data_IF_430270477467
#
_entry.id   IF_430270477467
#
_cell.length_a   1.000
_cell.length_b   1.000
_cell.length_c   1.000
_cell.angle_alpha   90.00
_cell.angle_beta   90.00
_cell.angle_gamma   90.00
#
_symmetry.space_group_name_H-M   'P 1'
#
loop_
_entity.id
_entity.type
_entity.pdbx_description
1 polymer ?
#
# COMPACT_ATOMS: atom_id res chain seq x y z
N UNK A 1 -23.29 -14.94 31.09
CA UNK A 1 -22.61 -14.33 29.90
C UNK A 1 -22.58 -12.82 29.88
N UNK A 2 -21.18 -12.75 29.73
CA UNK A 2 -20.71 -11.33 29.16
C UNK A 2 -21.45 -10.56 27.85
N UNK A 3 -22.06 -9.19 28.00
CA UNK A 3 -23.01 -8.97 26.59
C UNK A 3 -21.62 -7.99 25.92
N UNK A 4 -20.98 -8.00 26.66
CA UNK A 4 -19.96 -6.96 26.21
C UNK A 4 -18.48 -6.91 26.25
N UNK A 5 -17.81 -6.66 25.63
CA UNK A 5 -16.07 -7.01 25.36
C UNK A 5 -15.58 -5.87 25.50
N UNK A 6 -14.19 -5.36 25.07
CA UNK A 6 -13.13 -5.01 24.62
C UNK A 6 -11.98 -4.87 24.25
N UNK A 7 -11.56 -4.74 22.94
CA UNK A 7 -10.35 -4.93 22.49
C UNK A 7 -9.22 -3.39 22.24
N UNK A 8 -8.54 -4.03 22.23
CA UNK A 8 -7.14 -2.78 22.04
C UNK A 8 -6.91 -3.36 20.01
N UNK A 9 -6.46 -2.28 19.72
CA UNK A 9 -5.81 -1.96 18.58
C UNK A 9 -4.23 -1.39 18.84
N UNK A 10 -3.28 -1.83 18.40
CA UNK A 10 -1.75 -1.59 18.13
C UNK A 10 -1.07 -1.88 17.08
N UNK A 11 -0.11 -0.48 16.58
CA UNK A 11 0.38 -0.54 15.74
C UNK A 11 1.73 -1.06 15.99
N UNK A 12 2.58 -2.28 15.38
CA UNK A 12 3.56 -2.47 15.11
C UNK A 12 4.31 -1.95 13.64
N UNK A 13 5.73 -1.16 13.59
CA UNK A 13 6.33 -0.85 12.18
C UNK A 13 7.29 -1.62 12.06
N UNK A 14 7.83 -2.57 10.71
CA UNK A 14 8.43 -3.11 10.33
C UNK A 14 9.48 -2.79 9.11
N UNK A 15 10.74 -2.95 9.04
CA UNK A 15 11.86 -2.64 8.46
C UNK A 15 11.57 -3.36 7.03
N UNK A 16 12.31 -3.10 5.86
CA UNK A 16 11.95 -4.30 4.81
C UNK A 16 12.06 -5.71 5.27
N UNK A 17 13.36 -5.67 5.97
CA UNK A 17 13.71 -7.43 6.40
C UNK A 17 12.30 -7.51 7.38
N UNK A 18 11.89 -6.99 7.61
CA UNK A 18 10.43 -7.67 8.83
C UNK A 18 10.69 -7.60 10.18
N UNK A 19 12.50 -6.52 10.76
CA UNK A 19 12.72 -6.09 11.75
C UNK A 19 11.88 -5.03 12.68
N UNK A 20 11.76 -4.92 13.36
CA UNK A 20 10.90 -3.51 14.57
C UNK A 20 11.58 -2.63 13.76
N UNK A 21 10.80 -1.56 13.77
CA UNK A 21 11.14 0.09 13.74
C UNK A 21 11.22 0.63 15.49
N UNK A 22 11.71 1.45 16.14
CA UNK A 22 11.63 2.21 16.53
C UNK A 22 10.76 2.79 16.75
N UNK A 23 11.10 4.15 16.12
CA UNK A 23 10.07 5.23 15.82
C UNK A 23 9.76 5.56 14.28
N UNK A 24 8.89 5.40 13.72
CA UNK A 24 8.85 5.52 12.46
C UNK A 24 8.66 6.95 11.97
N UNK A 25 8.79 7.77 10.48
CA UNK A 25 8.64 8.44 9.98
C UNK A 25 6.86 9.44 10.26
N UNK A 26 6.31 8.45 10.38
CA UNK A 26 4.72 8.39 9.69
C UNK A 26 4.42 9.47 11.26
N UNK A 27 3.93 10.17 11.80
CA UNK A 27 3.07 10.44 12.77
C UNK A 27 1.66 10.11 13.01
N UNK A 28 0.80 9.29 12.12
CA UNK A 28 -0.61 8.84 12.47
C UNK A 28 -1.17 8.03 11.07
N UNK A 29 -1.60 7.17 11.60
CA UNK A 29 -2.50 6.51 10.56
C UNK A 29 -4.09 6.42 10.61
N UNK A 30 -4.84 6.55 9.69
CA UNK A 30 -6.16 6.20 9.72
C UNK A 30 -6.79 5.10 9.43
N UNK A 31 -7.44 4.09 10.63
CA UNK A 31 -8.04 3.01 10.26
C UNK A 31 -9.45 2.85 10.46
N UNK A 32 -10.39 2.33 9.85
CA UNK A 32 -12.06 1.83 10.60
C UNK A 32 -11.52 0.26 11.24
N UNK A 33 -12.74 0.53 12.17
CA UNK A 33 -13.19 -0.46 12.86
C UNK A 33 -14.29 -1.20 12.37
N UNK A 34 -14.13 -2.38 11.82
CA UNK A 34 -15.13 -2.98 11.58
C UNK A 34 -15.90 -4.29 12.59
N UNK A 35 -17.50 -4.56 11.94
CA UNK A 35 -17.71 -5.86 13.05
C UNK A 35 -18.43 -6.44 11.92
N UNK A 36 -18.57 -7.49 12.36
CA UNK A 36 -19.04 -8.79 11.36
C UNK A 36 -19.69 -9.56 11.77
N UNK A 37 -20.97 -9.34 12.12
CA UNK A 37 -22.58 -10.22 12.53
C UNK A 37 -22.45 -11.71 11.62
N UNK A 38 -22.24 -12.72 12.45
CA UNK A 38 -22.74 -13.96 12.45
C UNK A 38 -24.24 -14.43 12.49
N UNK A 39 -25.18 -14.93 11.95
CA UNK A 39 -26.36 -15.28 12.42
C UNK A 39 -26.12 -16.84 12.29
N UNK A 40 -26.95 -17.66 13.41
CA UNK A 40 -26.94 -19.10 13.92
C UNK A 40 -26.72 -20.03 12.68
N UNK A 41 -27.29 -19.73 11.60
CA UNK A 41 -26.46 -20.41 9.96
C UNK A 41 -25.36 -20.60 9.56
N UNK A 42 -24.65 -19.27 10.40
CA UNK A 42 -23.25 -19.01 9.73
C UNK A 42 -23.02 -18.02 8.51
N UNK A 43 -24.71 -17.15 8.13
CA UNK A 43 -24.53 -16.30 7.35
C UNK A 43 -23.54 -14.96 8.05
N UNK A 44 -22.61 -14.41 7.07
CA UNK A 44 -21.76 -13.41 7.64
C UNK A 44 -22.15 -12.00 6.68
N UNK A 45 -22.44 -11.11 8.06
CA UNK A 45 -22.32 -9.97 7.18
C UNK A 45 -21.62 -8.85 7.99
N UNK A 46 -20.78 -7.69 7.11
CA UNK A 46 -19.56 -6.75 7.94
C UNK A 46 -20.50 -5.29 7.19
N UNK A 47 -20.11 -4.53 8.51
CA UNK A 47 -20.63 -2.81 8.83
C UNK A 47 -19.67 -2.30 9.04
N UNK A 48 -19.26 -0.92 9.07
CA UNK A 48 -18.41 -0.28 9.53
C UNK A 48 -18.84 0.11 10.68
N UNK A 49 -18.05 -0.52 12.24
CA UNK A 49 -19.05 0.20 13.48
C UNK A 49 -18.37 1.25 13.78
N UNK A 50 -17.05 1.71 13.42
CA UNK A 50 -16.77 3.41 13.64
C UNK A 50 -15.37 3.84 12.71
N UNK A 51 -15.77 5.03 11.48
CA UNK A 51 -14.63 5.08 11.00
C UNK A 51 -13.84 6.23 10.92
N UNK A 52 -12.83 6.27 10.34
CA UNK A 52 -11.85 7.38 10.45
C UNK A 52 -11.16 7.17 11.71
N UNK A 53 -11.04 6.24 12.31
CA UNK A 53 -10.04 5.77 14.17
C UNK A 53 -8.66 6.25 13.62
N UNK A 54 -8.08 6.99 14.33
CA UNK A 54 -6.55 7.41 14.44
C UNK A 54 -5.62 6.47 15.28
N UNK A 55 -4.66 6.09 15.03
CA UNK A 55 -3.47 5.56 15.72
C UNK A 55 -2.07 6.80 15.60
N UNK A 56 -1.53 7.51 16.96
CA UNK A 56 -0.46 8.22 16.86
C UNK A 56 0.83 7.88 17.78
N UNK A 57 1.76 8.37 17.13
CA UNK A 57 3.03 7.58 17.90
C UNK A 57 2.50 8.53 19.45
N UNK A 58 2.35 9.87 19.69
CA UNK A 58 1.96 10.43 20.96
C UNK A 58 1.31 9.62 22.00
N UNK A 59 0.12 9.14 21.23
CA UNK A 59 -0.70 7.81 21.97
C UNK A 59 0.11 6.36 21.97
N UNK A 60 1.44 6.27 21.81
CA UNK A 60 2.10 5.15 21.74
C UNK A 60 1.60 4.06 20.98
N UNK A 61 0.60 4.60 20.04
CA UNK A 61 0.15 3.68 18.91
C UNK A 61 -0.69 2.66 19.15
N UNK A 62 -1.61 3.00 20.24
CA UNK A 62 -2.58 2.11 21.03
C UNK A 62 -3.56 2.57 21.17
N UNK A 63 -5.33 1.99 20.91
CA UNK A 63 -6.19 2.19 21.38
C UNK A 63 -7.08 1.43 21.59
N UNK A 64 -7.83 1.63 22.85
CA UNK A 64 -9.06 1.06 23.25
C UNK A 64 -10.25 1.03 23.03
N UNK A 65 -11.05 0.15 22.80
CA UNK A 65 -12.47 0.47 22.33
C UNK A 65 -13.19 -0.28 23.57
N UNK A 66 -13.75 -0.16 24.61
CA UNK A 66 -14.58 -0.89 25.22
C UNK A 66 -16.45 -0.98 24.94
N UNK A 67 -17.24 -1.72 25.70
CA UNK A 67 -18.58 -1.68 25.86
C UNK A 67 -18.41 -1.83 24.57
N UNK A 68 -18.02 -2.91 23.84
CA UNK A 68 -18.53 -3.17 22.03
C UNK A 68 -19.27 -4.55 22.85
N UNK A 69 -20.45 -4.96 21.92
CA UNK A 69 -21.31 -5.97 22.29
C UNK A 69 -20.81 -7.14 21.07
N UNK A 70 -20.69 -8.31 22.03
CA UNK A 70 -20.58 -9.33 21.66
C UNK A 70 -22.00 -10.50 20.75
N UNK A 71 -22.83 -9.91 21.27
CA UNK A 71 -24.27 -10.11 20.37
C UNK A 71 -25.33 -9.11 19.91
N UNK A 72 -26.24 -9.27 19.17
CA UNK A 72 -27.20 -8.61 19.00
C UNK A 72 -28.53 -9.14 18.40
N UNK A 73 -29.01 -8.48 17.52
CA UNK A 73 -30.61 -8.86 16.92
C UNK A 73 -30.08 -8.44 15.37
N UNK A 74 -30.37 -9.14 14.65
CA UNK A 74 -30.05 -8.15 12.71
C UNK A 74 -31.54 -7.74 12.50
N UNK A 75 -31.74 -6.83 11.34
CA UNK A 75 -33.20 -6.07 11.01
C UNK A 75 -34.15 -7.29 10.79
N UNK A 76 -33.77 -8.50 10.32
CA UNK A 76 -34.46 -9.69 10.28
C UNK A 76 -35.28 -10.38 11.32
N UNK A 77 -34.62 -9.50 12.57
CA UNK A 77 -35.00 -10.11 14.10
C UNK A 77 -34.55 -11.60 14.14
N UNK A 78 -33.19 -11.56 13.89
CA UNK A 78 -32.16 -13.23 14.23
C UNK A 78 -31.15 -12.76 15.02
N UNK A 79 -31.02 -13.82 16.05
CA UNK A 79 -30.12 -13.48 17.00
C UNK A 79 -28.97 -13.80 15.90
N UNK A 80 -27.73 -12.95 16.75
CA UNK A 80 -26.74 -12.23 15.75
C UNK A 80 -25.35 -12.55 17.31
N UNK A 81 -23.91 -13.13 16.36
CA UNK A 81 -23.42 -12.67 17.27
C UNK A 81 -21.69 -11.54 16.73
N UNK A 82 -21.14 -11.23 16.85
CA UNK A 82 -20.42 -10.14 16.60
C UNK A 82 -18.91 -10.29 17.14
N UNK A 83 -17.74 -10.03 15.81
CA UNK A 83 -16.42 -10.47 15.93
C UNK A 83 -15.87 -8.74 15.40
N UNK A 84 -14.95 -8.04 15.81
CA UNK A 84 -14.47 -7.18 14.96
C UNK A 84 -12.99 -7.20 14.87
N UNK A 85 -12.81 -6.80 13.54
CA UNK A 85 -11.57 -6.43 12.88
C UNK A 85 -11.44 -5.14 12.47
N UNK A 86 -10.17 -4.81 12.20
CA UNK A 86 -9.67 -3.55 11.49
C UNK A 86 -9.07 -2.96 10.26
N UNK A 87 -9.17 -1.72 9.63
CA UNK A 87 -9.04 -2.06 8.27
C UNK A 87 -8.13 -0.66 7.70
N UNK A 88 -6.92 -0.58 8.02
CA UNK A 88 -6.11 0.79 7.36
C UNK A 88 -6.29 1.25 6.05
N UNK A 89 -6.36 2.94 6.12
CA UNK A 89 -6.35 3.01 5.18
C UNK A 89 -4.78 3.04 4.49
N UNK A 90 -4.64 2.49 3.35
CA UNK A 90 -3.43 2.05 2.63
C UNK A 90 -2.34 3.61 2.98
N UNK A 91 -1.15 2.90 3.37
CA UNK A 91 0.06 3.95 3.23
C UNK A 91 0.75 3.95 2.13
N UNK A 92 1.28 4.66 1.38
CA UNK A 92 2.50 4.90 0.64
C UNK A 92 3.52 4.43 1.04
N UNK A 93 4.61 3.64 0.42
CA UNK A 93 5.66 3.23 0.47
C UNK A 93 5.62 1.63 2.06
N UNK A 94 4.33 1.09 2.44
CA UNK A 94 4.28 0.03 3.15
C UNK A 94 3.09 -0.51 2.80
N UNK A 95 3.99 -2.36 3.03
CA UNK A 95 2.36 -2.73 3.04
C UNK A 95 1.98 -3.05 4.38
N UNK A 96 0.64 -3.78 4.47
CA UNK A 96 -0.36 -4.08 5.76
C UNK A 96 -0.45 -5.53 6.07
N UNK A 97 -0.05 -6.16 7.03
CA UNK A 97 -1.20 -7.02 7.41
C UNK A 97 -1.57 -7.10 9.04
N UNK A 98 -2.31 -7.89 9.11
CA UNK A 98 -3.18 -7.75 10.36
C UNK A 98 -2.58 -9.10 11.31
N UNK A 99 -2.39 -8.96 12.78
CA UNK A 99 -2.23 -9.88 13.59
C UNK A 99 -3.32 -10.21 14.66
N UNK A 100 -4.10 -10.88 15.02
CA UNK A 100 -4.56 -11.01 16.35
C UNK A 100 -4.05 -11.75 17.27
N UNK A 101 -4.33 -12.24 18.96
CA UNK A 101 -4.37 -12.94 19.54
C UNK A 101 -3.91 -14.64 19.42
N UNK A 102 -4.89 -15.14 18.40
CA UNK A 102 -4.69 -16.48 17.91
C UNK A 102 -3.77 -16.90 16.82
N UNK A 103 -2.85 -15.81 16.40
CA UNK A 103 -1.77 -16.04 15.59
C UNK A 103 -2.14 -16.05 14.24
N UNK A 104 -3.34 -15.23 14.04
CA UNK A 104 -3.67 -15.14 12.67
C UNK A 104 -2.86 -13.89 11.88
N UNK A 105 -1.86 -14.15 11.40
CA UNK A 105 -0.76 -13.01 11.00
C UNK A 105 -1.44 -12.88 9.23
N UNK A 106 -1.79 -12.16 8.30
CA UNK A 106 -2.76 -12.28 7.14
C UNK A 106 -3.28 -10.81 6.68
N UNK A 107 -3.27 -11.18 5.42
CA UNK A 107 -3.28 -9.92 4.63
C UNK A 107 -4.61 -9.29 4.39
N UNK A 108 -5.62 -10.59 4.76
CA UNK A 108 -7.14 -10.89 4.61
C UNK A 108 -7.55 -10.25 5.99
N UNK A 109 -7.69 -8.91 6.77
CA UNK A 109 -8.27 -8.03 7.58
C UNK A 109 -9.78 -9.03 8.56
N UNK A 110 -10.65 -9.59 7.70
CA UNK A 110 -11.75 -9.90 7.79
C UNK A 110 -11.23 -11.52 9.23
N UNK A 111 -10.09 -12.12 8.55
CA UNK A 111 -9.51 -13.20 9.03
C UNK A 111 -8.82 -13.22 10.49
N UNK A 112 -8.68 -11.57 10.56
CA UNK A 112 -8.22 -11.28 12.03
C UNK A 112 -9.15 -10.98 12.82
N UNK A 113 -10.32 -11.44 12.60
CA UNK A 113 -11.82 -10.74 13.12
C UNK A 113 -11.56 -11.13 14.72
N UNK A 114 -11.60 -11.03 16.02
CA UNK A 114 -11.63 -10.95 17.01
C UNK A 114 -12.88 -10.65 17.96
N UNK A 115 -13.20 -11.54 19.06
CA UNK A 115 -14.44 -10.68 20.18
C UNK A 115 -13.39 -9.84 21.36
N UNK A 116 -12.71 -10.59 21.72
CA UNK A 116 -11.75 -9.84 22.76
C UNK A 116 -10.00 -9.85 22.96
N UNK A 117 -9.70 -8.72 23.40
CA UNK A 117 -7.91 -8.88 23.33
C UNK A 117 -7.70 -8.05 22.18
N UNK A 118 -6.26 -8.36 21.78
CA UNK A 118 -5.61 -7.42 20.81
C UNK A 118 -5.71 -7.57 19.17
N UNK A 119 -5.86 -6.41 18.84
CA UNK A 119 -5.83 -6.54 17.03
C UNK A 119 -4.57 -5.96 16.92
N UNK A 120 -3.45 -6.37 16.13
CA UNK A 120 -1.91 -5.33 15.70
C UNK A 120 -2.19 -5.72 14.33
N UNK A 121 -2.03 -4.10 13.81
CA UNK A 121 -1.93 -3.53 12.63
C UNK A 121 -0.57 -3.66 12.38
N UNK A 122 0.42 -4.36 11.20
CA UNK A 122 1.17 -4.17 11.03
C UNK A 122 1.98 -3.52 9.36
N UNK A 123 2.63 -2.46 9.54
CA UNK A 123 2.98 -1.92 8.60
C UNK A 123 4.58 -2.65 8.28
N UNK A 124 5.28 -2.82 7.27
CA UNK A 124 6.49 -3.18 6.54
C UNK A 124 6.74 -2.02 5.72
N UNK A 125 7.64 -1.74 5.83
CA UNK A 125 8.14 -0.92 4.85
C UNK A 125 8.75 -1.43 3.85
N UNK A 126 7.87 -0.79 2.48
CA UNK A 126 8.23 -1.70 0.86
C UNK A 126 9.44 -1.16 0.55
N UNK A 127 10.57 -1.88 -0.19
CA UNK A 127 11.89 -1.44 -0.86
C UNK A 127 11.44 -0.72 -2.13
N UNK A 128 11.99 0.56 -1.97
CA UNK A 128 11.27 1.20 -2.79
C UNK A 128 12.85 2.02 -3.90
N UNK A 129 12.55 2.83 -4.72
CA UNK A 129 13.27 4.21 -5.58
C UNK A 129 12.60 5.03 -5.99
N UNK A 130 12.83 6.10 -6.34
CA UNK A 130 12.30 6.76 -7.58
C UNK A 130 13.68 7.15 -8.77
N UNK A 131 12.43 7.45 -9.85
CA UNK A 131 13.49 7.71 -11.05
C UNK A 131 12.90 9.33 -11.98
N UNK A 132 13.99 9.52 -12.01
CA UNK A 132 13.68 11.30 -12.78
C UNK A 132 13.91 10.80 -14.49
N UNK A 133 12.82 11.31 -14.86
CA UNK A 133 13.39 11.60 -16.41
C UNK A 133 13.43 13.07 -16.55
N UNK A 134 14.71 13.34 -16.98
CA UNK A 134 14.61 14.79 -17.64
C UNK A 134 14.98 14.60 -19.43
N UNK A 135 14.59 15.48 -19.73
CA UNK A 135 14.65 15.36 -21.26
C UNK A 135 15.25 16.39 -21.53
N UNK A 136 16.67 16.11 -22.46
CA UNK A 136 17.49 17.35 -23.21
C UNK A 136 17.40 17.19 -24.41
N UNK A 137 17.88 18.48 -24.87
CA UNK A 137 16.99 18.92 -26.39
C UNK A 137 18.55 18.89 -27.19
N UNK A 138 19.05 18.46 -28.16
CA UNK A 138 20.25 18.74 -28.81
C UNK A 138 20.25 19.24 -30.31
N UNK A 139 21.03 19.67 -30.88
CA UNK A 139 20.98 20.56 -32.27
C UNK A 139 21.61 19.20 -33.01
N UNK A 140 21.67 19.19 -34.62
CA UNK A 140 22.11 18.05 -34.95
C UNK A 140 23.63 18.22 -34.94
N UNK A 141 24.68 19.09 -34.95
CA UNK A 141 26.24 19.38 -34.40
C UNK A 141 26.17 18.74 -32.80
N UNK A 142 24.82 18.14 -32.23
CA UNK A 142 24.94 18.19 -30.97
C UNK A 142 24.99 18.70 -29.79
N UNK A 143 24.90 20.31 -29.93
CA UNK A 143 24.76 21.53 -28.70
C UNK A 143 23.48 21.15 -28.20
N UNK A 144 23.56 21.66 -26.81
CA UNK A 144 22.68 21.65 -25.99
C UNK A 144 21.47 22.93 -26.52
N UNK A 145 20.22 22.35 -26.28
CA UNK A 145 19.25 23.41 -27.18
C UNK A 145 18.09 23.72 -26.22
N UNK A 146 17.32 24.53 -25.43
CA UNK A 146 15.70 24.44 -25.18
C UNK A 146 15.05 24.65 -26.11
N UNK A 147 13.71 23.51 -26.21
CA UNK A 147 12.62 23.52 -26.66
C UNK A 147 11.30 24.42 -25.85
N UNK A 148 11.13 25.28 -26.13
CA UNK A 148 10.20 26.32 -25.41
C UNK A 148 8.80 25.61 -25.56
N UNK A 149 8.34 24.85 -26.35
CA UNK A 149 7.15 24.37 -26.98
C UNK A 149 7.21 23.02 -27.04
N UNK A 150 6.07 22.40 -26.72
CA UNK A 150 5.46 20.80 -27.41
C UNK A 150 5.79 20.29 -26.20
N UNK A 151 5.61 18.87 -26.80
CA UNK A 151 5.28 17.65 -25.54
C UNK A 151 5.94 16.43 -26.22
N UNK A 152 6.28 15.54 -25.03
CA UNK A 152 7.39 14.29 -25.93
C UNK A 152 6.11 13.29 -25.11
N UNK A 153 5.93 12.43 -25.40
CA UNK A 153 5.14 10.71 -24.71
C UNK A 153 6.48 9.49 -24.55
N UNK A 154 6.31 9.10 -23.77
CA UNK A 154 7.09 7.70 -23.22
C UNK A 154 6.50 6.55 -22.22
N UNK A 155 6.79 5.34 -22.19
CA UNK A 155 6.76 4.59 -21.31
C UNK A 155 7.80 4.66 -20.48
N UNK A 156 7.18 4.38 -19.09
CA UNK A 156 8.09 3.84 -18.22
C UNK A 156 8.37 2.56 -17.58
N UNK A 157 9.31 1.64 -18.46
CA UNK A 157 9.15 0.50 -18.93
C UNK A 157 9.86 -0.34 -17.36
N UNK A 158 9.37 -0.94 -16.96
CA UNK A 158 9.94 -2.26 -15.83
C UNK A 158 10.64 -3.51 -15.84
N UNK A 159 12.09 -3.76 -15.60
CA UNK A 159 12.51 -5.08 -15.70
C UNK A 159 12.46 -5.99 -14.41
N UNK A 160 11.57 -6.45 -14.51
CA UNK A 160 11.97 -8.29 -13.88
C UNK A 160 13.07 -8.91 -14.07
N UNK A 161 13.87 -9.13 -12.94
CA UNK A 161 14.60 -10.13 -12.54
C UNK A 161 14.52 -11.06 -11.55
N UNK A 162 14.65 -12.04 -12.36
CA UNK A 162 14.61 -13.65 -11.10
C UNK A 162 15.97 -13.96 -11.43
N UNK A 163 16.44 -14.57 -9.98
CA UNK A 163 17.53 -15.31 -9.89
C UNK A 163 18.25 -16.14 -10.19
N UNK A 164 17.25 -16.67 -10.70
CA UNK A 164 17.95 -17.77 -12.71
C UNK A 164 18.41 -17.16 -13.90
N UNK A 165 18.78 -15.47 -13.74
CA UNK A 165 19.26 -14.97 -14.72
C UNK A 165 17.94 -14.37 -15.95
N UNK A 166 17.07 -14.97 -16.16
CA UNK A 166 15.39 -14.63 -16.86
C UNK A 166 15.39 -13.21 -16.53
N UNK A 167 14.69 -12.51 -17.52
CA UNK A 167 14.31 -11.13 -17.48
C UNK A 167 12.91 -10.99 -18.24
N UNK A 168 11.87 -10.21 -17.42
CA UNK A 168 10.56 -9.93 -18.37
C UNK A 168 10.76 -8.67 -17.94
N UNK A 169 10.38 -8.04 -19.58
CA UNK A 169 10.22 -6.33 -19.54
C UNK A 169 8.65 -6.29 -19.93
N UNK A 170 8.38 -5.49 -19.04
CA UNK A 170 7.11 -4.97 -18.59
C UNK A 170 6.27 -3.23 -18.57
N UNK A 171 5.34 -3.11 -19.42
CA UNK A 171 4.83 -1.48 -19.21
C UNK A 171 4.47 -1.28 -17.66
N UNK A 172 5.30 -0.72 -17.18
CA UNK A 172 4.92 0.08 -15.58
C UNK A 172 3.94 1.37 -15.80
N UNK A 173 4.11 2.23 -16.77
CA UNK A 173 3.56 3.08 -17.29
C UNK A 173 3.27 3.46 -18.52
N UNK A 174 2.31 3.44 -19.58
CA UNK A 174 2.62 3.69 -20.90
C UNK A 174 1.42 4.72 -21.15
N UNK A 175 2.28 5.69 -22.12
CA UNK A 175 1.70 6.99 -22.91
C UNK A 175 1.81 8.26 -21.74
N UNK A 176 2.80 7.94 -20.92
CA UNK A 176 3.67 9.24 -19.91
C UNK A 176 3.61 10.54 -20.79
N UNK A 177 3.42 11.58 -20.67
CA UNK A 177 3.96 12.95 -21.14
C UNK A 177 4.82 14.16 -20.03
N UNK A 178 5.82 14.70 -21.02
CA UNK A 178 6.01 15.59 -20.23
C UNK A 178 6.59 16.56 -20.97
N UNK A 179 6.51 17.86 -20.90
CA UNK A 179 6.08 19.33 -21.53
C UNK A 179 7.05 20.32 -21.19
N UNK A 180 7.28 21.72 -21.70
CA UNK A 180 8.05 22.33 -21.43
C UNK A 180 7.71 23.20 -20.08
N UNK A 181 6.53 23.14 -19.99
CA UNK A 181 5.72 23.75 -18.47
C UNK A 181 6.14 22.90 -17.16
N UNK A 182 6.92 21.61 -16.76
CA UNK A 182 7.08 20.68 -16.76
C UNK A 182 8.49 20.54 -16.43
N UNK A 183 9.64 21.98 -16.97
CA UNK A 183 11.08 22.32 -16.94
C UNK A 183 11.72 20.51 -17.81
N UNK A 184 10.73 20.12 -18.30
CA UNK A 184 11.22 18.50 -19.36
C UNK A 184 11.82 18.02 -18.09
N UNK A 185 11.35 17.88 -17.04
CA UNK A 185 11.74 16.75 -15.88
C UNK A 185 10.24 16.38 -15.46
N UNK A 186 10.68 15.10 -14.84
CA UNK A 186 9.40 14.15 -14.27
C UNK A 186 9.88 13.58 -12.98
N UNK A 187 9.78 13.15 -11.72
CA UNK A 187 9.90 12.02 -11.08
C UNK A 187 8.79 11.08 -10.51
N UNK A 188 9.03 9.42 -10.57
CA UNK A 188 8.44 8.83 -10.60
C UNK A 188 9.21 8.24 -8.77
N UNK A 189 8.04 8.65 -7.90
CA UNK A 189 7.79 8.09 -6.81
C UNK A 189 7.77 6.34 -6.04
N UNK A 190 8.35 6.15 -5.66
CA UNK A 190 7.67 4.38 -5.04
C UNK A 190 7.74 3.61 -5.65
N UNK A 191 8.70 3.81 -7.00
CA UNK A 191 9.05 2.52 -7.46
C UNK A 191 9.51 1.33 -6.89
N UNK A 192 8.97 -0.23 -6.49
CA UNK A 192 9.14 -1.27 -6.28
C UNK A 192 10.46 -1.85 -6.36
N UNK A 193 11.32 -1.56 -5.51
CA UNK A 193 12.79 -2.89 -6.28
C UNK A 193 12.66 -4.12 -6.25
N UNK A 194 11.49 -4.75 -5.37
CA UNK A 194 11.33 -6.26 -4.70
C UNK A 194 10.01 -6.41 -4.80
N UNK A 195 9.79 -7.64 -5.07
CA UNK A 195 8.33 -8.23 -5.16
C UNK A 195 8.57 -9.92 -5.39
N UNK A 196 7.38 -10.39 -5.99
CA UNK A 196 6.75 -11.62 -6.20
C UNK A 196 6.25 -11.56 -7.61
N UNK A 197 6.63 -12.68 -8.48
CA UNK A 197 6.35 -12.80 -9.80
C UNK A 197 5.88 -14.80 -9.26
N UNK A 198 4.87 -15.23 -9.89
CA UNK A 198 4.44 -16.59 -10.14
C UNK A 198 4.51 -16.86 -8.43
N UNK A 199 4.76 -16.22 -7.47
CA UNK A 199 5.65 -16.88 -6.12
C UNK A 199 6.66 -17.15 -6.41
N UNK A 200 7.67 -16.58 -6.80
CA UNK A 200 9.07 -16.19 -6.85
C UNK A 200 9.13 -14.67 -6.09
N UNK A 201 10.53 -14.90 -5.76
CA UNK A 201 10.91 -12.99 -5.30
C UNK A 201 11.65 -12.93 -6.81
N UNK A 202 11.68 -11.46 -6.79
CA UNK A 202 12.16 -11.37 -7.97
C UNK A 202 12.59 -9.74 -7.73
N UNK A 203 13.60 -8.87 -8.38
CA UNK A 203 14.08 -7.75 -8.30
C UNK A 203 13.60 -7.15 -8.70
N UNK A 204 13.59 -5.48 -8.97
CA UNK A 204 13.04 -4.62 -10.23
C UNK A 204 14.29 -3.41 -10.80
N UNK A 205 14.04 -3.23 -12.13
CA UNK A 205 15.09 -2.16 -12.57
C UNK A 205 13.91 -0.94 -13.47
N UNK A 206 14.67 0.29 -13.65
CA UNK A 206 13.05 0.39 -14.73
C UNK A 206 13.91 1.33 -15.39
N UNK A 207 13.45 2.24 -16.70
CA UNK A 207 13.99 2.46 -17.79
C UNK A 207 13.17 3.39 -18.24
N UNK A 208 13.21 4.22 -19.02
CA UNK A 208 12.24 5.10 -20.20
C UNK A 208 12.46 4.19 -21.71
N UNK A 209 11.41 4.48 -21.82
CA UNK A 209 11.34 4.22 -23.45
C UNK A 209 10.57 5.58 -24.26
N UNK A 210 11.27 6.26 -24.89
CA UNK A 210 10.81 7.71 -25.57
C UNK A 210 9.90 7.12 -26.99
N UNK A 211 8.72 7.97 -27.59
CA UNK A 211 8.01 7.36 -28.45
C UNK A 211 9.00 8.35 -29.53
N UNK A 212 8.72 7.98 -30.62
CA UNK A 212 9.19 8.39 -31.83
C UNK A 212 9.18 9.91 -31.92
N UNK A 213 9.64 10.81 -32.35
CA UNK A 213 9.34 11.98 -32.39
C UNK A 213 10.17 12.67 -34.11
N UNK A 214 9.03 13.00 -35.14
CA UNK A 214 9.44 13.10 -36.33
C UNK A 214 10.65 14.28 -36.41
N UNK A 215 11.59 14.18 -36.95
CA UNK A 215 13.00 15.22 -37.60
C UNK A 215 13.57 14.87 -35.77
N UNK A 216 13.75 13.79 -34.94
CA UNK A 216 14.85 13.62 -33.92
C UNK A 216 15.38 12.21 -33.84
N UNK A 217 16.05 11.95 -33.52
CA UNK A 217 16.83 10.79 -32.90
C UNK A 217 17.00 10.80 -31.23
N UNK A 218 16.29 9.50 -31.06
CA UNK A 218 16.59 9.51 -29.63
C UNK A 218 17.96 8.80 -29.00
N UNK A 219 18.20 9.09 -27.74
CA UNK A 219 19.20 8.53 -27.02
C UNK A 219 19.05 8.47 -25.85
N UNK A 220 19.28 7.52 -24.72
CA UNK A 220 19.37 7.10 -23.37
C UNK A 220 20.60 6.76 -22.52
#
# INVERSE_FOLDING_TARGET
>A
MPTKTSITVRKQWLNEDGSGIGEPTISSITYNLNQISTTEDGTKTTTVYQANQTLTAAEQWTKRYDNLPISGVNEAKQKVSYAYYVEEVPLPGYSVRYLNESNADTVNQAEAAIVKGILTIKNQKLNMTSITVNKQWFTADKQPTDRVNGEISYDLKQIVHFDDGRKIIKDYLSGETLDHTMNWSKTYHELPKKGKEEGETVTYSYFVQEHPIIGYNTSY
#
